data_IF_287186364253
#
_entry.id   IF_287186364253
#
_cell.length_a   1.000
_cell.length_b   1.000
_cell.length_c   1.000
_cell.angle_alpha   90.00
_cell.angle_beta   90.00
_cell.angle_gamma   90.00
#
_symmetry.space_group_name_H-M   'P 1'
#
loop_
_entity.id
_entity.type
_entity.pdbx_description
1 polymer ?
#
# COMPACT_ATOMS: atom_id res chain seq x y z
N UNK A 1 23.91 10.55 11.50
CA UNK A 1 22.55 11.62 11.21
C UNK A 1 21.66 10.40 11.46
N UNK A 2 20.62 11.53 12.75
CA UNK A 2 19.98 10.77 13.44
C UNK A 2 18.40 10.79 12.97
N UNK A 3 17.61 10.25 12.59
CA UNK A 3 16.21 10.23 12.09
C UNK A 3 15.25 9.30 12.57
N UNK A 4 14.22 10.11 12.77
CA UNK A 4 13.14 9.12 13.24
C UNK A 4 12.14 9.08 12.72
N UNK A 5 11.50 7.92 12.31
CA UNK A 5 10.62 7.48 11.12
C UNK A 5 9.26 7.06 11.97
N UNK A 6 7.95 7.22 11.27
CA UNK A 6 6.94 6.30 11.90
C UNK A 6 5.88 6.14 10.93
N UNK A 7 5.89 4.60 11.02
CA UNK A 7 4.98 4.15 9.74
C UNK A 7 3.64 3.26 10.38
N UNK A 8 2.77 3.38 9.65
CA UNK A 8 1.53 3.30 10.71
C UNK A 8 0.65 1.83 9.58
N UNK A 9 1.22 1.10 9.05
CA UNK A 9 0.75 -0.03 8.20
C UNK A 9 1.42 -0.87 7.37
N UNK A 10 1.18 -2.45 7.24
CA UNK A 10 2.30 -3.20 6.50
C UNK A 10 2.69 -2.47 5.24
N UNK A 11 2.22 -1.39 4.61
CA UNK A 11 2.95 -0.78 3.25
C UNK A 11 3.35 0.53 3.62
N UNK A 12 3.22 0.99 4.99
CA UNK A 12 4.44 2.46 5.19
C UNK A 12 5.91 1.59 5.75
N UNK A 13 5.51 0.48 6.47
CA UNK A 13 7.05 -0.04 6.32
C UNK A 13 7.61 -0.70 6.07
N UNK A 14 7.01 -1.29 4.49
CA UNK A 14 8.22 -1.64 3.13
C UNK A 14 8.40 -0.50 2.93
N UNK A 15 7.38 0.93 2.52
CA UNK A 15 8.05 2.26 1.94
C UNK A 15 10.08 2.85 3.14
N UNK A 16 9.31 2.72 4.33
CA UNK A 16 10.10 2.64 5.26
C UNK A 16 11.40 2.22 5.26
N UNK A 17 11.58 0.65 5.14
CA UNK A 17 12.48 0.01 4.69
C UNK A 17 13.40 0.56 3.92
N UNK A 18 12.57 1.39 2.80
CA UNK A 18 13.39 0.91 1.13
C UNK A 18 14.06 2.68 1.80
N UNK A 19 13.11 3.51 1.88
CA UNK A 19 13.91 5.05 2.70
C UNK A 19 15.04 4.61 3.40
N UNK A 20 14.78 3.73 4.67
CA UNK A 20 16.34 3.33 5.42
C UNK A 20 17.53 2.88 4.68
N UNK A 21 17.36 1.89 3.67
CA UNK A 21 18.52 1.13 3.04
C UNK A 21 18.63 2.34 1.69
N UNK A 22 18.09 3.11 1.12
CA UNK A 22 18.50 4.16 0.49
C UNK A 22 19.25 5.46 1.07
N UNK A 23 19.00 5.83 2.38
CA UNK A 23 19.69 6.58 2.86
C UNK A 23 20.78 6.35 3.75
N UNK A 24 21.32 4.77 4.09
CA UNK A 24 22.32 4.04 4.64
C UNK A 24 23.60 4.08 3.95
N UNK A 25 22.66 3.55 2.40
CA UNK A 25 23.94 3.86 1.23
C UNK A 25 24.31 4.50 0.92
N UNK A 26 24.21 6.14 1.10
CA UNK A 26 24.97 7.50 1.10
C UNK A 26 25.16 7.76 2.37
N UNK A 27 24.55 7.32 3.21
CA UNK A 27 25.21 8.05 5.07
C UNK A 27 24.91 6.42 5.44
N UNK A 28 25.80 6.31 5.53
CA UNK A 28 26.76 4.61 6.61
C UNK A 28 26.34 4.79 7.93
N UNK A 29 26.96 5.74 8.78
CA UNK A 29 26.49 5.93 10.05
C UNK A 29 24.84 6.34 10.25
N UNK A 30 24.47 7.03 9.09
CA UNK A 30 23.06 7.40 9.65
C UNK A 30 22.21 6.44 10.59
N UNK A 31 21.35 6.57 11.50
CA UNK A 31 20.84 6.07 13.02
C UNK A 31 19.43 6.08 12.50
N UNK A 32 18.25 5.11 12.79
CA UNK A 32 16.87 5.26 12.47
C UNK A 32 16.17 4.35 13.80
N UNK A 33 15.47 5.35 14.57
CA UNK A 33 14.57 4.98 15.50
C UNK A 33 13.01 5.48 15.44
N UNK A 34 11.87 4.36 15.66
CA UNK A 34 10.71 5.23 15.70
C UNK A 34 9.75 4.25 15.67
N UNK A 35 8.16 4.12 15.11
CA UNK A 35 7.19 3.10 15.16
C UNK A 35 7.87 2.59 13.64
N UNK A 36 8.01 1.38 13.65
CA UNK A 36 8.20 0.41 12.84
C UNK A 36 8.00 -0.99 13.20
N UNK A 37 7.54 -1.48 11.54
CA UNK A 37 7.28 -3.05 11.39
C UNK A 37 8.35 -3.51 10.94
N UNK A 38 8.35 -4.80 10.59
CA UNK A 38 9.49 -6.23 10.33
C UNK A 38 10.34 -5.36 9.46
N UNK A 39 9.85 -5.34 8.53
CA UNK A 39 10.54 -5.02 7.46
C UNK A 39 11.61 -3.87 7.43
N UNK A 40 11.23 -2.85 8.44
CA UNK A 40 11.91 -1.33 8.81
C UNK A 40 12.83 -1.90 9.81
N UNK A 41 12.35 -2.68 10.78
CA UNK A 41 13.63 -3.63 11.78
C UNK A 41 15.09 -4.17 11.01
N UNK A 42 14.27 -5.17 9.65
CA UNK A 42 15.28 -6.18 9.06
C UNK A 42 16.65 -4.81 8.18
N UNK A 43 15.49 -3.71 7.72
CA UNK A 43 16.59 -2.27 7.51
C UNK A 43 17.06 -1.96 8.60
N UNK A 44 17.19 -1.92 9.79
CA UNK A 44 18.27 -1.34 10.96
C UNK A 44 17.68 -0.21 11.40
N UNK A 45 16.25 -0.10 11.79
CA UNK A 45 15.09 0.60 12.44
C UNK A 45 15.17 0.80 13.92
N UNK A 46 15.64 0.82 14.88
CA UNK A 46 15.91 0.95 16.51
C UNK A 46 13.90 0.94 16.51
N UNK A 47 12.94 -0.22 17.15
CA UNK A 47 11.83 -0.22 17.09
C UNK A 47 11.55 0.83 18.71
N UNK A 48 10.94 1.30 19.09
CA UNK A 48 10.52 2.50 20.14
C UNK A 48 9.19 1.79 19.69
N UNK A 49 8.21 1.90 19.21
CA UNK A 49 6.69 1.17 19.17
C UNK A 49 6.65 0.08 17.69
N UNK A 50 5.60 -0.89 17.95
CA UNK A 50 4.85 -1.66 16.80
C UNK A 50 3.91 -0.84 15.92
N UNK A 51 4.65 -0.71 14.44
CA UNK A 51 3.43 -0.01 13.17
C UNK A 51 2.38 -0.61 13.44
N UNK A 52 2.07 -2.26 14.21
CA UNK A 52 0.08 -2.52 13.96
C UNK A 52 -0.47 -1.89 14.99
N UNK A 53 0.55 -1.18 15.91
CA UNK A 53 -0.28 -0.28 16.77
C UNK A 53 -0.92 0.67 15.99
N UNK A 54 -0.51 1.31 15.00
CA UNK A 54 -1.63 2.17 14.36
C UNK A 54 -2.48 2.11 13.12
N UNK A 55 -2.08 0.76 12.84
CA UNK A 55 -2.59 -0.15 11.47
C UNK A 55 -4.11 -0.51 12.12
N UNK A 56 -4.39 -0.59 13.68
CA UNK A 56 -6.06 -0.57 14.28
C UNK A 56 -6.95 0.60 14.07
N UNK A 57 -6.08 1.82 13.25
CA UNK A 57 -7.24 2.59 12.91
C UNK A 57 -7.96 2.35 11.77
N UNK A 58 -7.91 1.25 10.88
CA UNK A 58 -8.93 1.48 9.64
C UNK A 58 -9.87 0.01 10.13
N UNK A 59 -9.96 -0.32 11.38
CA UNK A 59 -10.96 -1.64 11.76
C UNK A 59 -12.19 -0.90 12.85
N UNK A 60 -13.01 -1.34 12.12
CA UNK A 60 -14.36 -0.77 12.95
C UNK A 60 -15.02 -0.48 14.24
N UNK A 61 -13.79 -0.21 15.02
CA UNK A 61 -14.22 0.46 16.30
C UNK A 61 -12.71 1.80 16.29
N UNK A 62 -13.02 2.54 16.06
CA UNK A 62 -12.04 3.72 16.01
C UNK A 62 -11.72 4.20 17.33
N UNK A 63 -13.04 4.53 17.97
CA UNK A 63 -13.54 5.01 19.32
C UNK A 63 -12.47 4.62 20.34
N UNK A 64 -12.29 3.72 20.88
CA UNK A 64 -11.42 3.02 22.22
C UNK A 64 -10.32 2.88 21.83
N UNK A 65 -9.69 3.28 20.78
CA UNK A 65 -7.42 2.80 20.60
C UNK A 65 -7.51 4.69 20.43
N UNK A 66 -8.30 5.79 20.17
CA UNK A 66 -8.13 7.08 20.56
C UNK A 66 -7.11 7.17 21.19
N UNK A 67 -7.67 7.80 22.56
CA UNK A 67 -6.67 7.63 23.79
C UNK A 67 -5.22 6.91 23.93
N UNK A 68 -4.92 5.93 23.18
CA UNK A 68 -4.25 5.19 23.22
C UNK A 68 -3.33 6.05 22.11
N UNK A 69 -3.48 6.23 21.51
CA UNK A 69 -2.94 6.52 20.26
C UNK A 69 -2.23 7.89 20.50
N UNK A 70 -3.09 8.64 21.11
CA UNK A 70 -3.10 10.05 21.48
C UNK A 70 -1.99 10.09 22.39
N UNK A 71 -2.17 9.37 23.67
CA UNK A 71 -0.95 9.11 24.37
C UNK A 71 0.70 8.70 23.72
N UNK A 72 0.76 7.51 22.94
CA UNK A 72 2.01 7.36 22.07
C UNK A 72 2.45 8.85 21.22
N UNK A 73 1.69 9.05 20.39
CA UNK A 73 1.81 10.88 20.07
C UNK A 73 2.27 12.16 20.72
N UNK A 74 2.02 11.87 22.14
CA UNK A 74 2.15 12.57 23.43
C UNK A 74 3.69 11.96 23.51
N UNK A 75 3.77 10.50 23.95
CA UNK A 75 5.49 10.19 24.33
C UNK A 75 6.18 10.72 23.20
N UNK A 76 6.08 10.09 22.02
CA UNK A 76 6.75 10.51 20.99
C UNK A 76 7.00 11.65 20.58
N UNK A 77 6.40 12.79 20.81
CA UNK A 77 6.79 14.30 20.94
C UNK A 77 7.54 14.52 21.74
N UNK A 78 7.38 14.05 23.21
CA UNK A 78 8.36 14.35 24.10
C UNK A 78 9.50 13.73 24.34
N UNK A 79 9.43 12.81 23.43
CA UNK A 79 10.94 12.53 23.41
C UNK A 79 11.41 12.95 22.24
N UNK A 80 11.50 13.32 21.29
CA UNK A 80 11.94 13.60 20.28
C UNK A 80 11.99 15.52 20.15
N UNK A 81 11.25 15.84 21.30
CA UNK A 81 11.08 17.48 21.25
C UNK A 81 12.72 17.60 22.30
N UNK A 82 12.58 16.80 23.14
CA UNK A 82 13.89 16.42 24.42
C UNK A 82 15.12 16.12 23.57
N UNK A 83 15.34 15.60 22.83
CA UNK A 83 16.31 15.06 22.27
C UNK A 83 16.23 14.84 20.82
N UNK A 84 16.14 16.09 20.07
CA UNK A 84 15.44 16.20 18.36
C UNK A 84 16.47 15.56 17.46
N UNK A 85 15.77 14.18 16.84
CA UNK A 85 16.42 14.31 15.20
C UNK A 85 16.90 15.10 14.61
N UNK A 86 17.79 14.58 13.46
CA UNK A 86 17.93 16.01 12.67
C UNK A 86 16.93 15.88 11.77
N UNK A 87 16.51 14.76 11.13
CA UNK A 87 15.10 14.97 10.45
C UNK A 87 14.18 13.82 11.34
N UNK A 88 12.47 14.29 11.17
CA UNK A 88 11.22 13.15 11.39
C UNK A 88 10.70 12.96 10.04
N UNK A 89 10.13 11.57 10.05
CA UNK A 89 9.58 11.35 8.40
C UNK A 89 8.35 10.79 8.69
N UNK A 90 7.21 10.94 9.10
CA UNK A 90 5.99 10.48 8.96
C UNK A 90 5.51 9.94 7.72
N UNK A 91 5.38 8.95 7.58
CA UNK A 91 5.00 7.79 6.40
C UNK A 91 3.88 7.08 6.67
N UNK A 92 3.16 7.63 5.47
CA UNK A 92 1.65 7.13 5.39
C UNK A 92 0.77 8.08 6.62
N UNK A 93 -0.19 6.91 6.98
CA UNK A 93 -1.07 7.51 8.58
C UNK A 93 -1.01 9.11 8.58
N UNK A 94 -1.71 10.03 8.42
CA UNK A 94 -1.62 11.36 7.59
C UNK A 94 -2.35 11.90 9.69
N UNK A 95 -3.52 10.87 9.31
CA UNK A 95 -4.51 11.45 10.92
C UNK A 95 -3.69 10.95 12.02
N UNK A 96 -2.71 10.22 11.89
CA UNK A 96 -1.39 9.78 13.30
C UNK A 96 -0.35 11.16 12.89
N UNK A 97 0.48 11.41 12.09
CA UNK A 97 1.65 11.62 11.40
C UNK A 97 1.41 13.03 11.76
N UNK A 98 0.83 13.79 11.03
CA UNK A 98 0.15 15.16 11.01
C UNK A 98 0.23 15.77 12.08
N UNK A 99 -0.51 15.45 13.15
CA UNK A 99 -0.62 15.91 14.29
C UNK A 99 0.83 15.63 15.16
N UNK A 100 1.51 14.79 14.86
CA UNK A 100 3.20 15.00 15.42
C UNK A 100 3.84 15.91 14.80
N UNK A 101 4.69 15.52 13.38
CA UNK A 101 4.82 16.79 12.38
C UNK A 101 4.49 18.10 12.64
N UNK A 102 3.04 18.64 13.34
CA UNK A 102 3.32 19.83 13.36
C UNK A 102 3.72 20.44 14.92
N UNK A 103 3.43 19.29 15.72
CA UNK A 103 4.62 19.55 17.01
C UNK A 103 6.30 19.54 17.39
N UNK A 104 6.67 18.45 16.25
CA UNK A 104 8.00 18.63 16.26
C UNK A 104 8.55 19.71 15.43
N UNK A 105 7.85 19.88 13.99
CA UNK A 105 8.11 21.51 13.43
C UNK A 105 8.15 22.62 14.37
N UNK A 106 7.34 22.86 14.99
CA UNK A 106 7.38 23.90 16.12
C UNK A 106 8.40 23.94 17.11
N UNK A 107 8.53 22.94 17.22
CA UNK A 107 9.80 22.89 18.39
C UNK A 107 11.05 22.22 17.71
N UNK A 108 11.36 22.85 16.07
CA UNK A 108 12.67 23.25 15.30
C UNK A 108 12.78 22.05 14.74
N UNK A 109 12.42 20.77 15.05
CA UNK A 109 12.80 19.64 14.24
C UNK A 109 12.23 19.92 12.89
N UNK A 110 12.98 19.03 11.59
CA UNK A 110 12.91 18.98 10.40
C UNK A 110 12.09 18.21 9.85
N UNK A 111 10.88 18.46 9.50
CA UNK A 111 9.79 17.19 9.19
C UNK A 111 9.66 16.96 7.33
N UNK A 112 9.78 15.83 7.33
CA UNK A 112 9.01 15.70 5.77
C UNK A 112 8.39 13.99 6.08
N UNK A 113 7.37 14.46 5.24
CA UNK A 113 5.59 13.53 4.85
C UNK A 113 6.12 12.59 3.69
N UNK A 114 6.08 11.42 4.18
CA UNK A 114 6.45 10.89 2.97
C UNK A 114 5.20 9.83 2.44
N UNK A 115 4.31 9.71 1.70
CA UNK A 115 3.55 9.20 0.56
C UNK A 115 2.27 10.54 0.71
N UNK A 116 1.93 11.25 -0.20
CA UNK A 116 1.20 12.26 -0.23
C UNK A 116 -0.20 11.74 -0.18
N UNK A 117 -1.19 12.35 0.94
CA UNK A 117 -2.62 12.32 1.37
C UNK A 117 -2.90 12.85 0.20
N UNK A 118 -4.32 11.73 -0.03
CA UNK A 118 -4.69 12.24 -1.15
C UNK A 118 -5.47 13.94 -1.89
N UNK A 119 -5.33 14.89 -1.13
CA UNK A 119 -5.64 16.55 -1.23
C UNK A 119 -6.03 16.91 -2.84
N UNK A 120 -5.83 15.69 -3.61
CA UNK A 120 -6.11 15.99 -5.42
C UNK A 120 -6.92 15.51 -5.65
N UNK A 121 -7.85 14.24 -5.00
CA UNK A 121 -8.76 13.99 -5.75
C UNK A 121 -9.98 14.31 -4.83
N UNK A 122 -9.92 15.08 -3.45
CA UNK A 122 -10.98 15.28 -2.71
C UNK A 122 -11.35 16.44 -1.39
N UNK A 123 -9.97 16.71 -0.84
CA UNK A 123 -9.57 17.23 0.19
C UNK A 123 -8.41 18.40 0.12
N UNK A 124 -8.82 19.20 -0.94
CA UNK A 124 -8.03 20.51 -1.28
C UNK A 124 -7.72 21.47 0.47
N UNK A 125 -8.86 21.27 0.92
CA UNK A 125 -8.70 21.81 2.27
C UNK A 125 -7.64 21.56 3.16
N UNK A 126 -6.78 20.14 3.03
CA UNK A 126 -6.03 19.60 3.79
C UNK A 126 -4.19 20.26 3.42
N UNK A 127 -4.53 20.94 2.44
CA UNK A 127 -3.18 21.71 1.73
C UNK A 127 -2.43 22.68 3.46
N UNK A 128 -3.49 23.03 3.85
CA UNK A 128 -2.69 23.87 4.63
C UNK A 128 -2.74 23.08 6.36
N UNK A 129 -3.23 22.13 6.61
CA UNK A 129 -2.60 21.11 7.30
C UNK A 129 -1.09 20.14 7.28
N UNK A 130 -1.05 20.12 5.86
CA UNK A 130 0.15 19.75 5.20
C UNK A 130 1.07 21.00 5.38
N UNK A 131 1.63 22.13 5.07
CA UNK A 131 1.81 22.89 5.63
C UNK A 131 2.57 22.82 6.85
N UNK A 132 1.25 23.08 7.65
CA UNK A 132 1.80 22.83 8.95
C UNK A 132 2.81 22.26 9.77
N UNK A 133 2.10 21.16 9.09
CA UNK A 133 2.93 19.85 9.61
C UNK A 133 4.57 19.26 8.70
N UNK A 134 4.41 19.60 7.68
CA UNK A 134 5.80 19.17 6.88
C UNK A 134 6.65 20.18 6.44
N UNK A 135 8.11 20.26 6.43
CA UNK A 135 9.13 21.01 5.19
C UNK A 135 8.90 20.49 4.17
N UNK A 136 8.95 19.68 3.88
CA UNK A 136 9.27 18.75 3.15
C UNK A 136 8.30 17.21 2.61
N UNK A 137 7.38 17.44 1.24
CA UNK A 137 6.82 16.07 0.94
C UNK A 137 7.18 15.47 0.48
N UNK A 138 7.48 13.74 0.35
CA UNK A 138 7.67 13.12 -0.66
C UNK A 138 6.86 12.62 -1.56
N UNK A 139 6.35 12.93 -2.63
CA UNK A 139 5.66 12.15 -3.56
C UNK A 139 5.97 11.07 -4.42
N UNK A 140 5.22 9.75 -4.17
CA UNK A 140 5.26 8.82 -5.10
C UNK A 140 4.29 8.71 -6.18
N UNK A 141 3.71 9.74 -6.57
CA UNK A 141 3.23 9.85 -7.45
C UNK A 141 3.48 11.20 -8.78
N UNK A 142 4.12 11.17 -9.92
CA UNK A 142 4.35 12.09 -9.88
C UNK A 142 3.90 13.47 -10.50
N UNK A 143 2.39 13.39 -10.70
CA UNK A 143 1.57 14.76 -10.74
C UNK A 143 1.19 15.27 -9.26
N UNK A 144 1.29 14.33 -8.69
CA UNK A 144 1.43 15.15 -6.77
C UNK A 144 2.17 16.28 -6.84
N UNK A 145 3.21 16.09 -7.21
CA UNK A 145 4.10 16.97 -7.37
C UNK A 145 3.71 18.86 -7.56
N UNK A 146 2.87 18.22 -9.01
CA UNK A 146 2.53 19.76 -9.32
C UNK A 146 1.38 20.50 -8.37
N UNK A 147 0.48 19.75 -7.64
CA UNK A 147 -0.29 19.85 -6.59
C UNK A 147 0.16 21.16 -5.24
N UNK A 148 1.34 20.32 -5.06
CA UNK A 148 2.18 21.30 -4.19
C UNK A 148 2.59 22.34 -4.20
N UNK A 149 2.66 22.46 -5.73
CA UNK A 149 4.31 23.35 -6.22
C UNK A 149 3.13 24.97 -6.21
N UNK A 150 1.48 24.94 -6.86
CA UNK A 150 0.53 25.19 -6.69
C UNK A 150 0.12 25.94 -5.64
N UNK A 151 0.17 25.61 -4.50
CA UNK A 151 0.32 25.91 -3.21
C UNK A 151 1.81 26.25 -2.39
N UNK A 152 3.05 26.36 -3.15
CA UNK A 152 3.79 26.74 -2.27
C UNK A 152 4.44 25.77 -0.90
N UNK A 153 4.21 24.30 -1.25
CA UNK A 153 4.84 23.44 -0.25
C UNK A 153 5.96 23.30 -1.18
N UNK A 154 7.24 22.88 -0.14
CA UNK A 154 8.05 21.83 -1.26
C UNK A 154 7.79 20.68 -0.80
N UNK A 155 7.92 20.15 -2.51
CA UNK A 155 7.53 18.71 -2.74
C UNK A 155 8.31 18.33 -3.16
N UNK A 156 8.98 16.84 -3.64
CA UNK A 156 9.62 16.04 -4.49
C UNK A 156 8.89 14.88 -4.80
N UNK A 157 8.79 14.29 -6.32
CA UNK A 157 8.79 13.19 -6.97
C UNK A 157 9.91 12.59 -6.38
N UNK A 158 9.83 11.21 -5.93
CA UNK A 158 10.66 10.14 -4.91
C UNK A 158 10.26 8.87 -6.09
N UNK A 159 9.28 8.71 -6.76
CA UNK A 159 9.16 7.47 -7.35
C UNK A 159 7.93 6.65 -6.06
N UNK A 160 7.68 5.45 -6.78
CA UNK A 160 6.94 4.45 -5.96
C UNK A 160 8.12 2.87 -5.82
N UNK A 161 8.16 2.27 -4.65
CA UNK A 161 9.67 1.52 -4.47
C UNK A 161 8.33 0.15 -5.65
N UNK A 162 7.35 -0.34 -5.98
CA UNK A 162 6.43 -1.31 -6.40
C UNK A 162 7.23 -0.79 -7.88
N UNK A 163 7.54 0.05 -8.55
CA UNK A 163 7.61 0.38 -10.03
C UNK A 163 9.15 0.00 -9.91
N UNK A 164 9.78 0.10 -9.00
CA UNK A 164 11.95 -0.89 -9.32
C UNK A 164 11.89 -2.17 -8.97
N UNK A 165 9.99 -2.75 -8.58
CA UNK A 165 10.38 -4.22 -7.74
C UNK A 165 9.07 -4.98 -9.10
N UNK A 166 8.82 -4.50 -9.92
CA UNK A 166 8.32 -5.23 -10.77
C UNK A 166 8.63 -4.91 -11.96
N UNK A 167 9.25 -6.05 -12.68
CA UNK A 167 10.09 -6.24 -13.83
C UNK A 167 8.96 -5.74 -15.25
N UNK A 168 9.41 -4.48 -16.21
CA UNK A 168 8.49 -3.96 -17.15
C UNK A 168 8.65 -4.47 -18.09
N UNK A 169 9.39 -5.70 -18.31
CA UNK A 169 9.58 -7.04 -19.12
C UNK A 169 9.06 -7.89 -19.08
N UNK A 170 8.14 -8.30 -18.05
CA UNK A 170 7.60 -9.73 -18.16
C UNK A 170 6.80 -9.81 -19.29
N UNK A 171 6.82 -10.54 -19.93
CA UNK A 171 6.42 -11.34 -21.35
C UNK A 171 5.32 -12.19 -20.94
N UNK A 172 4.40 -12.04 -21.84
CA UNK A 172 3.11 -12.39 -21.25
C UNK A 172 3.30 -13.78 -21.74
N UNK A 173 3.71 -14.52 -22.51
CA UNK A 173 3.97 -16.01 -23.00
C UNK A 173 4.51 -16.72 -21.67
N UNK A 174 6.02 -15.75 -21.44
CA UNK A 174 6.61 -16.59 -19.88
C UNK A 174 5.35 -16.79 -18.94
N UNK A 175 4.95 -15.80 -18.63
CA UNK A 175 4.22 -15.66 -17.59
C UNK A 175 2.95 -16.99 -17.72
N UNK A 176 2.17 -17.65 -18.79
CA UNK A 176 1.64 -17.99 -18.98
C UNK A 176 2.32 -19.63 -18.70
N UNK A 177 3.68 -19.59 -19.24
CA UNK A 177 4.28 -20.65 -19.27
C UNK A 177 4.52 -21.55 -17.53
N UNK A 178 4.86 -20.21 -17.05
CA UNK A 178 5.12 -20.50 -15.74
C UNK A 178 3.59 -20.58 -14.71
N UNK A 179 2.55 -20.30 -15.55
CA UNK A 179 1.05 -21.34 -14.86
C UNK A 179 0.58 -22.24 -15.81
N UNK A 180 1.17 -22.49 -16.64
CA UNK A 180 0.81 -23.76 -17.26
C UNK A 180 -0.68 -23.31 -18.39
N UNK A 181 -0.44 -22.05 -18.44
CA UNK A 181 -1.68 -21.64 -19.49
C UNK A 181 -1.70 -21.94 -21.46
N UNK A 182 -2.55 -22.06 -21.77
CA UNK A 182 -2.38 -22.23 -23.24
C UNK A 182 -2.57 -20.64 -23.54
N UNK A 183 -3.42 -20.66 -24.70
CA UNK A 183 -3.22 -19.48 -25.67
C UNK A 183 -4.51 -18.97 -25.86
N UNK A 184 -5.24 -19.35 -24.88
CA UNK A 184 -6.39 -18.79 -24.89
C UNK A 184 -6.90 -17.70 -23.88
N UNK A 185 -7.48 -16.37 -23.95
CA UNK A 185 -7.49 -15.18 -23.16
C UNK A 185 -8.03 -15.89 -22.00
N UNK A 186 -7.04 -14.92 -21.24
CA UNK A 186 -7.20 -15.09 -19.54
C UNK A 186 -7.38 -13.44 -18.55
N UNK A 187 -8.21 -13.95 -18.05
CA UNK A 187 -8.75 -12.73 -17.18
C UNK A 187 -8.21 -13.03 -15.75
N UNK A 188 -7.29 -12.14 -14.86
CA UNK A 188 -6.79 -12.16 -13.40
C UNK A 188 -8.12 -12.13 -12.82
N UNK A 189 -8.21 -12.30 -11.59
CA UNK A 189 -9.42 -12.02 -10.74
C UNK A 189 -8.62 -11.95 -9.36
N UNK A 190 -8.40 -10.56 -9.11
CA UNK A 190 -7.75 -10.18 -7.31
C UNK A 190 -8.72 -9.72 -6.54
N UNK A 191 -10.03 -10.81 -6.23
CA UNK A 191 -10.83 -9.92 -4.90
C UNK A 191 -10.59 -9.06 -3.74
N UNK A 192 -8.94 -9.46 -3.48
CA UNK A 192 -8.46 -8.65 -2.71
C UNK A 192 -7.69 -9.57 -1.66
N UNK A 193 -6.79 -8.96 -0.35
CA UNK A 193 -5.70 -9.89 -0.02
C UNK A 193 -6.25 -9.63 1.56
N UNK A 194 -7.75 -8.81 1.95
CA UNK A 194 -8.11 -9.10 3.32
C UNK A 194 -9.41 -9.89 3.18
N UNK A 195 -9.41 -10.81 4.08
CA UNK A 195 -11.14 -11.39 4.73
C UNK A 195 -12.57 -10.98 4.38
N UNK A 196 -12.32 -9.39 4.58
CA UNK A 196 -13.37 -8.71 4.47
C UNK A 196 -13.65 -7.95 2.70
N UNK A 197 -12.76 -7.86 2.22
CA UNK A 197 -12.73 -7.44 0.50
C UNK A 197 -12.72 -8.91 -0.03
N UNK A 198 -11.98 -10.12 0.17
CA UNK A 198 -12.47 -11.56 -0.24
C UNK A 198 -14.39 -11.88 -0.29
N UNK A 199 -14.75 -11.19 0.95
CA UNK A 199 -16.06 -11.92 1.68
C UNK A 199 -16.92 -11.36 0.71
N UNK A 200 -16.94 -9.52 -0.17
CA UNK A 200 -17.99 -8.87 -0.70
C UNK A 200 -17.70 -8.72 -1.58
N UNK A 201 -16.18 -8.94 -2.31
CA UNK A 201 -16.39 -8.71 -4.01
C UNK A 201 -16.33 -10.22 -4.70
N UNK A 202 -15.39 -11.08 -4.08
CA UNK A 202 -15.48 -12.16 -4.74
C UNK A 202 -16.65 -13.22 -5.10
N UNK A 203 -17.95 -13.15 -4.15
CA UNK A 203 -18.77 -13.27 -4.98
C UNK A 203 -19.42 -12.91 -6.34
N UNK A 204 -19.09 -11.35 -6.46
CA UNK A 204 -19.74 -10.42 -7.44
C UNK A 204 -18.68 -10.98 -8.47
N UNK A 205 -17.36 -10.92 -8.46
CA UNK A 205 -16.70 -10.90 -9.34
C UNK A 205 -16.71 -12.26 -10.11
N UNK A 206 -16.87 -13.61 -9.70
CA UNK A 206 -17.10 -15.25 -9.74
C UNK A 206 -18.66 -15.01 -10.61
N UNK A 207 -19.29 -14.46 -10.01
CA UNK A 207 -20.92 -13.75 -10.97
C UNK A 207 -20.45 -13.75 -11.62
N UNK A 208 -19.75 -12.44 -12.30
CA UNK A 208 -19.74 -12.15 -13.45
C UNK A 208 -18.73 -12.64 -14.28
N UNK A 209 -17.61 -13.15 -13.94
CA UNK A 209 -16.70 -14.56 -14.64
C UNK A 209 -17.39 -15.56 -14.77
N UNK A 210 -18.29 -16.05 -14.12
CA UNK A 210 -20.00 -17.03 -14.98
C UNK A 210 -20.61 -16.25 -16.28
N UNK A 211 -20.70 -15.07 -15.94
CA UNK A 211 -21.46 -14.18 -17.44
C UNK A 211 -20.69 -14.34 -18.37
N UNK A 212 -19.35 -13.90 -18.40
CA UNK A 212 -18.40 -13.51 -19.21
C UNK A 212 -18.24 -15.33 -20.34
N UNK A 213 -17.73 -16.33 -19.17
CA UNK A 213 -17.73 -17.74 -19.67
C UNK A 213 -18.63 -18.03 -20.40
N UNK A 214 -20.40 -17.54 -20.11
CA UNK A 214 -21.44 -18.42 -20.50
C UNK A 214 -21.55 -17.59 -21.96
N UNK A 215 -20.98 -16.34 -22.20
CA UNK A 215 -20.94 -15.89 -23.88
C UNK A 215 -19.91 -16.01 -24.61
N UNK A 216 -18.32 -16.27 -23.94
CA UNK A 216 -17.22 -16.48 -24.41
C UNK A 216 -17.09 -18.07 -23.35
N UNK A 217 -16.94 -19.04 -24.03
CA UNK A 217 -16.30 -20.44 -23.35
C UNK A 217 -14.63 -20.48 -23.06
N UNK A 218 -14.21 -20.33 -23.87
CA UNK A 218 -12.85 -20.43 -23.95
C UNK A 218 -12.32 -19.57 -23.34
N UNK A 219 -12.85 -18.89 -22.23
CA UNK A 219 -12.18 -17.73 -22.09
C UNK A 219 -11.41 -18.44 -20.12
N UNK A 220 -10.28 -17.74 -20.05
CA UNK A 220 -9.85 -18.57 -18.59
C UNK A 220 -10.02 -17.91 -17.56
N UNK A 221 -9.77 -18.31 -16.06
CA UNK A 221 -10.02 -17.46 -14.93
C UNK A 221 -9.10 -17.60 -14.26
N UNK A 222 -7.84 -17.08 -13.58
CA UNK A 222 -7.07 -17.31 -12.61
C UNK A 222 -6.94 -16.61 -11.65
N UNK A 223 -6.87 -16.96 -9.95
CA UNK A 223 -7.30 -16.46 -9.17
C UNK A 223 -6.31 -16.56 -8.19
N UNK A 224 -5.13 -15.12 -7.72
CA UNK A 224 -4.13 -15.55 -6.81
C UNK A 224 -4.68 -15.29 -5.69
N UNK A 225 -4.47 -16.37 -4.49
CA UNK A 225 -4.77 -16.16 -2.83
C UNK A 225 -3.86 -15.67 -2.70
N UNK A 226 -4.38 -14.75 -1.93
CA UNK A 226 -2.79 -14.25 -0.91
C UNK A 226 -2.46 -15.08 0.11
N UNK A 227 -3.22 -15.78 0.88
CA UNK A 227 -3.12 -16.51 1.93
C UNK A 227 -3.54 -17.93 2.17
N UNK A 228 -3.27 -18.87 2.49
CA UNK A 228 -4.01 -19.99 2.65
C UNK A 228 -5.51 -19.71 2.99
N UNK A 229 -5.95 -19.39 3.96
CA UNK A 229 -7.28 -18.45 4.37
C UNK A 229 -8.24 -17.97 3.31
N UNK A 230 -7.33 -17.48 2.59
CA UNK A 230 -8.19 -16.51 1.67
C UNK A 230 -8.37 -17.95 0.11
N UNK A 231 -7.76 -18.56 -0.12
CA UNK A 231 -7.87 -19.59 -0.94
C UNK A 231 -9.20 -20.83 -0.45
N UNK A 232 -9.03 -21.26 0.91
CA UNK A 232 -10.38 -21.57 1.47
C UNK A 232 -11.56 -20.72 1.29
N UNK A 233 -11.38 -19.46 1.32
CA UNK A 233 -12.49 -18.22 1.19
C UNK A 233 -12.75 -18.34 0.00
N UNK A 234 -12.29 -18.28 -1.13
CA UNK A 234 -12.25 -18.04 -2.74
C UNK A 234 -13.05 -20.05 -3.14
N UNK A 235 -12.45 -20.63 -2.45
CA UNK A 235 -12.73 -21.96 -2.70
C UNK A 235 -14.54 -22.31 -2.13
N UNK A 236 -14.44 -21.90 -1.30
CA UNK A 236 -16.26 -21.71 -0.64
C UNK A 236 -17.29 -21.21 -1.48
N UNK A 237 -16.49 -19.64 -2.06
CA UNK A 237 -17.35 -18.86 -2.74
C UNK A 237 -17.45 -19.47 -4.33
N UNK A 238 -16.92 -20.19 -4.52
CA UNK A 238 -17.19 -21.34 -5.80
C UNK A 238 -17.94 -22.13 -6.00
N UNK A 239 -18.03 -22.51 -4.53
CA UNK A 239 -19.37 -23.87 -4.26
C UNK A 239 -20.43 -23.15 -4.74
N UNK A 240 -20.12 -22.04 -3.58
CA UNK A 240 -21.66 -21.10 -3.50
C UNK A 240 -22.20 -20.96 -4.92
N UNK A 241 -21.57 -20.69 -6.04
CA UNK A 241 -21.75 -19.94 -7.09
C UNK A 241 -21.70 -21.30 -8.06
N UNK A 242 -21.93 -22.36 -8.16
CA UNK A 242 -21.71 -23.59 -8.69
C UNK A 242 -20.57 -23.55 -9.83
N UNK A 243 -19.58 -22.76 -9.54
CA UNK A 243 -18.09 -22.75 -10.24
C UNK A 243 -17.01 -23.64 -10.17
N UNK A 244 -17.50 -24.95 -9.16
CA UNK A 244 -16.24 -25.54 -9.22
C UNK A 244 -15.33 -26.33 -10.13
N UNK A 245 -14.13 -25.72 -9.62
CA UNK A 245 -13.73 -26.71 -11.19
C UNK A 245 -13.57 -25.80 -12.44
N UNK A 246 -14.32 -24.05 -12.19
CA UNK A 246 -14.21 -23.05 -13.54
C UNK A 246 -13.29 -22.06 -13.24
N UNK A 247 -12.10 -22.18 -12.14
CA UNK A 247 -11.22 -20.99 -12.05
C UNK A 247 -9.78 -21.67 -11.48
N UNK A 248 -8.76 -21.44 -12.52
CA UNK A 248 -7.74 -21.70 -11.36
C UNK A 248 -7.16 -20.59 -10.30
N UNK A 249 -6.64 -21.78 -9.04
CA UNK A 249 -6.61 -20.62 -7.70
C UNK A 249 -5.45 -20.92 -7.85
N UNK A 250 -4.21 -20.19 -7.51
CA UNK A 250 -2.64 -19.91 -7.23
C UNK A 250 -2.44 -19.52 -5.67
N UNK A 251 -1.54 -20.16 -5.11
CA UNK A 251 -0.85 -19.78 -3.65
C UNK A 251 -0.21 -18.55 -3.71
N UNK A 252 -0.76 -17.29 -4.13
CA UNK A 252 0.44 -16.00 -4.16
C UNK A 252 0.45 -15.32 -5.55
N UNK A 253 2.28 -15.17 -6.05
CA UNK A 253 2.06 -14.56 -7.32
C UNK A 253 0.78 -14.01 -8.19
N UNK A 254 0.72 -13.21 -7.71
CA UNK A 254 -0.54 -11.91 -8.06
C UNK A 254 0.04 -11.07 -9.27
N UNK A 255 1.36 -10.96 -9.22
CA UNK A 255 2.18 -9.98 -10.44
C UNK A 255 2.25 -10.99 -11.57
N UNK A 256 2.87 -12.57 -11.32
CA UNK A 256 2.78 -13.19 -12.07
C UNK A 256 1.66 -13.37 -13.02
N UNK A 257 0.34 -13.99 -12.39
CA UNK A 257 -0.77 -14.16 -12.48
C UNK A 257 -1.29 -12.73 -13.49
N UNK A 258 -1.05 -11.42 -12.49
CA UNK A 258 -1.56 -10.66 -13.86
C UNK A 258 -1.07 -10.37 -14.91
N UNK A 259 0.62 -10.56 -15.05
CA UNK A 259 1.26 -10.89 -16.05
C UNK A 259 0.94 -11.38 -17.44
N UNK A 260 0.24 -12.33 -16.88
CA UNK A 260 -0.19 -13.82 -17.81
C UNK A 260 -1.63 -13.74 -18.50
N UNK A 261 -2.31 -12.65 -17.53
CA UNK A 261 -3.60 -12.21 -17.98
C UNK A 261 -3.33 -11.30 -19.04
N UNK A 262 -4.98 -11.02 -19.99
CA UNK A 262 -5.37 -10.06 -21.09
C UNK A 262 -5.81 -8.83 -20.05
N UNK A 263 -6.92 -9.02 -19.41
CA UNK A 263 -7.46 -8.10 -18.90
C UNK A 263 -7.54 -8.30 -16.91
N UNK A 264 -6.96 -7.75 -16.44
CA UNK A 264 -7.48 -7.44 -14.78
C UNK A 264 -8.19 -7.00 -14.05
N UNK A 265 -9.61 -8.17 -12.98
CA UNK A 265 -10.20 -7.67 -12.77
C UNK A 265 -9.76 -7.70 -11.02
N UNK A 266 -9.78 -6.68 -10.18
CA UNK A 266 -9.32 -6.20 -8.86
C UNK A 266 -10.31 -5.39 -8.23
N UNK A 267 -10.21 -6.04 -6.85
CA UNK A 267 -10.50 -4.39 -5.75
C UNK A 267 -9.25 -3.68 -5.42
N UNK A 268 -10.31 -2.54 -5.86
CA UNK A 268 -9.40 -1.36 -5.21
C UNK A 268 -8.54 -1.61 -4.36
N UNK A 269 -7.31 -0.91 -5.02
CA UNK A 269 -6.14 -0.72 -3.93
C UNK A 269 -4.69 -0.91 -4.26
N UNK A 270 -3.64 -1.67 -3.62
CA UNK A 270 -2.14 -1.13 -4.08
C UNK A 270 -1.86 -2.38 -5.57
N UNK A 271 -2.83 -3.38 -5.35
CA UNK A 271 -3.17 -4.13 -6.71
C UNK A 271 -3.49 -3.33 -7.95
N UNK A 272 -3.83 -2.18 -8.05
CA UNK A 272 -4.57 -1.09 -9.06
C UNK A 272 -3.27 -0.83 -10.13
N UNK A 273 -2.43 -0.07 -8.75
CA UNK A 273 -1.15 0.12 -8.94
C UNK A 273 -0.14 -0.83 -9.69
N UNK A 274 -0.20 -2.31 -9.17
CA UNK A 274 0.82 -3.08 -9.70
C UNK A 274 0.34 -3.60 -11.23
N UNK A 275 -1.46 -3.62 -11.54
CA UNK A 275 -1.91 -3.79 -13.10
C UNK A 275 -1.53 -2.55 -13.56
N UNK A 276 -1.40 -1.40 -13.42
CA UNK A 276 -1.64 -0.64 -13.96
C UNK A 276 0.65 -0.27 -14.29
N UNK A 277 1.22 -0.63 -13.73
CA UNK A 277 2.73 -0.77 -13.76
C UNK A 277 3.17 -2.08 -14.82
N UNK A 278 2.29 -3.30 -15.18
CA UNK A 278 2.10 -4.30 -16.11
C UNK A 278 1.80 -3.91 -17.13
N UNK A 279 0.94 -2.70 -17.43
CA UNK A 279 0.14 -2.32 -18.58
C UNK A 279 -0.86 -2.97 -19.04
N UNK A 280 -1.38 -3.52 -17.84
CA UNK A 280 -2.65 -4.38 -17.91
C UNK A 280 -4.06 -3.51 -18.14
N UNK A 281 -5.20 -3.50 -19.23
CA UNK A 281 -6.26 -3.18 -18.92
C UNK A 281 -7.04 -3.70 -17.83
N UNK A 282 -7.82 -2.76 -16.70
CA UNK A 282 -7.78 -2.93 -15.86
C UNK A 282 -9.30 -2.87 -15.60
N UNK A 283 -10.33 -3.45 -14.80
CA UNK A 283 -11.48 -2.98 -14.05
C UNK A 283 -11.32 -3.22 -12.63
N UNK A 284 -11.68 -2.07 -11.87
CA UNK A 284 -11.42 -1.81 -10.07
C UNK A 284 -12.65 -1.60 -10.01
N UNK A 285 -13.09 -2.37 -8.99
CA UNK A 285 -14.35 -2.35 -8.27
C UNK A 285 -13.91 -2.32 -6.81
N UNK A 286 -14.98 -0.97 -6.06
CA UNK A 286 -15.23 -1.22 -4.49
C UNK A 286 -16.30 -1.47 -3.82
N UNK A 287 -16.51 -1.99 -3.02
CA UNK A 287 -17.87 -2.02 -2.36
C UNK A 287 -17.32 -1.96 -0.88
N UNK A 288 -18.28 -0.44 -0.26
CA UNK A 288 -18.52 0.09 1.04
C UNK A 288 -19.07 -0.96 1.72
#
# INVERSE_FOLDING_TARGET
>A
MRIALVAGEASGDLLGAGLIRAIRARVPDASFEGVAGPAMIAAGCERLEDAETLAVMGLIEPLKHVPRLLRLRRSLAKRWIKSPPDVFVGIDAPDFNFGLEKKLKHAGVKTAHYVSPTIWAWREGRVNTVRKAADLVLCILPFEKAVYDRHGIDSVFVGHPKADSIPTDIGIASAREVLDLGDAPVIAILPGSRGSEVSRLGPVFLKAAMQMRAASPELQFIIPAATAKMRTLIESQQAEVGATDSFIITDGGSIEVMAAADIVMLASGTAALESALLCKPTVAAYQV
#
